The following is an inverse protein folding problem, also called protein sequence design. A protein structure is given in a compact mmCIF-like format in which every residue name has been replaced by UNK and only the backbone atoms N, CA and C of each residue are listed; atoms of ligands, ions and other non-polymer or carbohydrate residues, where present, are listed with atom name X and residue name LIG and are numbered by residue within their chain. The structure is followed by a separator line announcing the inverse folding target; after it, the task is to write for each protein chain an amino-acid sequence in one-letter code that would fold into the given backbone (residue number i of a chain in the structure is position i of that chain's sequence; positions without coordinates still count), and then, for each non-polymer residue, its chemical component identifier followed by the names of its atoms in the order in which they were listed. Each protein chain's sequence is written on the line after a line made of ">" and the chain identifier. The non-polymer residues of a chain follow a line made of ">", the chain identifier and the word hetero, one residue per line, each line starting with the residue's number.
data_IF_259064626127
#
_entry.id   IF_259064626127
#
_cell.length_a   1.000
_cell.length_b   1.000
_cell.length_c   1.000
_cell.angle_alpha   90.00
_cell.angle_beta   90.00
_cell.angle_gamma   90.00
#
_symmetry.space_group_name_H-M   'P 1'
#
loop_
_entity.id
_entity.type
_entity.pdbx_description
1 polymer ?
#
# COMPACT_ATOMS: atom_id res chain seq x y z
N UNK A 1 -18.60 16.79 17.80
CA UNK A 1 -19.19 14.87 18.71
C UNK A 1 -19.23 13.45 17.79
N UNK A 2 -20.27 13.44 16.70
CA UNK A 2 -20.32 12.35 15.80
C UNK A 2 -19.08 12.47 14.76
N UNK A 3 -18.40 13.47 14.40
CA UNK A 3 -17.68 14.05 12.95
C UNK A 3 -16.54 12.95 13.95
N UNK A 4 -15.94 14.35 15.24
CA UNK A 4 -14.73 13.03 15.74
C UNK A 4 -14.44 11.92 15.94
N UNK A 5 -15.55 11.27 16.63
CA UNK A 5 -15.79 9.93 16.80
C UNK A 5 -14.89 8.88 15.38
N UNK A 6 -15.44 9.93 14.17
CA UNK A 6 -15.45 9.39 12.77
C UNK A 6 -13.96 9.58 12.45
N UNK A 7 -13.46 10.67 12.91
CA UNK A 7 -12.01 10.93 12.64
C UNK A 7 -11.25 10.11 13.35
N UNK A 8 -11.40 10.10 14.68
CA UNK A 8 -10.56 9.03 15.78
C UNK A 8 -10.58 7.55 14.89
N UNK A 9 -11.85 6.98 14.54
CA UNK A 9 -12.23 5.52 13.90
C UNK A 9 -11.27 5.52 12.42
N UNK A 10 -11.47 6.47 11.90
CA UNK A 10 -10.45 6.63 10.31
C UNK A 10 -8.45 6.89 11.16
N UNK A 11 -8.77 7.21 12.00
CA UNK A 11 -7.22 7.59 12.53
C UNK A 11 -6.64 5.65 13.09
N UNK A 12 -7.51 5.59 13.62
CA UNK A 12 -7.39 3.43 14.45
C UNK A 12 -6.94 3.06 13.08
N UNK A 13 -7.74 3.12 12.47
CA UNK A 13 -7.66 2.06 11.44
C UNK A 13 -6.85 2.18 10.16
N UNK A 14 -6.25 3.61 9.68
CA UNK A 14 -5.23 3.96 9.07
C UNK A 14 -3.93 3.09 9.84
N UNK A 15 -3.84 3.56 11.24
CA UNK A 15 -2.73 3.45 12.38
C UNK A 15 -2.79 1.81 12.19
N UNK A 16 -3.93 0.74 12.33
CA UNK A 16 -3.99 -0.52 12.40
C UNK A 16 -3.32 -0.86 10.76
N UNK A 17 -4.02 -0.55 9.67
CA UNK A 17 -3.36 -0.62 8.66
C UNK A 17 -1.64 -0.42 8.24
N UNK A 18 -0.86 0.69 8.89
CA UNK A 18 0.41 0.62 8.80
C UNK A 18 1.03 -0.29 9.85
N UNK A 19 0.43 -0.82 10.75
CA UNK A 19 1.26 -1.18 12.17
C UNK A 19 1.06 -2.78 11.44
N UNK A 20 -0.21 -3.53 10.94
CA UNK A 20 0.14 -4.77 10.07
C UNK A 20 0.68 -4.76 8.65
N UNK A 21 0.26 -3.56 7.85
CA UNK A 21 1.08 -3.80 6.92
C UNK A 21 2.39 -3.37 7.30
N UNK A 22 3.14 -3.17 8.17
CA UNK A 22 4.49 -2.79 8.52
C UNK A 22 4.99 -4.60 8.15
N UNK A 23 4.36 -6.08 8.80
CA UNK A 23 5.15 -6.72 9.02
C UNK A 23 4.72 -7.52 6.86
N UNK A 24 3.41 -6.95 6.49
CA UNK A 24 3.51 -7.74 5.45
C UNK A 24 4.18 -7.21 3.98
N UNK A 25 4.78 -5.98 4.14
CA UNK A 25 5.16 -4.91 3.39
C UNK A 25 6.88 -5.32 3.37
N UNK A 26 7.15 -5.36 4.62
CA UNK A 26 8.49 -5.96 5.24
C UNK A 26 8.90 -7.32 4.94
N UNK A 27 8.04 -8.17 4.74
CA UNK A 27 8.16 -9.76 4.01
C UNK A 27 8.55 -9.67 3.01
N UNK A 28 8.30 -8.46 1.85
CA UNK A 28 8.57 -8.49 0.79
C UNK A 28 9.61 -7.91 0.35
N UNK A 29 10.09 -7.10 1.09
CA UNK A 29 11.50 -6.64 1.28
C UNK A 29 12.27 -8.13 1.06
N UNK A 30 12.01 -8.70 2.46
CA UNK A 30 12.63 -9.87 2.61
C UNK A 30 13.07 -10.84 1.67
N UNK A 31 11.79 -10.92 1.05
CA UNK A 31 12.02 -11.51 -0.23
C UNK A 31 12.78 -11.45 -1.23
N UNK A 32 13.16 -10.09 -1.72
CA UNK A 32 14.17 -9.15 -2.70
C UNK A 32 15.63 -9.18 -1.78
N UNK A 33 15.60 -9.23 -0.62
CA UNK A 33 17.00 -9.77 -0.74
C UNK A 33 17.90 -11.29 0.35
N UNK A 34 16.55 -11.84 0.06
CA UNK A 34 16.78 -13.19 0.25
C UNK A 34 17.36 -14.01 -0.38
N UNK A 35 18.29 -13.42 -1.56
CA UNK A 35 19.71 -14.15 -2.12
C UNK A 35 19.21 -14.95 -3.12
N UNK A 36 19.98 -15.91 -3.77
CA UNK A 36 19.84 -17.12 -5.03
C UNK A 36 18.90 -18.15 -4.71
N UNK A 37 18.69 -18.68 -6.21
CA UNK A 37 17.63 -19.47 -5.83
C UNK A 37 17.57 -20.96 -4.69
N UNK A 38 18.65 -20.98 -4.10
CA UNK A 38 19.09 -22.49 -2.66
C UNK A 38 18.75 -21.74 -1.62
N UNK A 39 19.73 -20.52 -0.93
CA UNK A 39 19.73 -20.12 -0.14
C UNK A 39 17.96 -19.19 0.50
N UNK A 40 17.76 -18.61 -0.67
CA UNK A 40 16.17 -17.59 -0.92
C UNK A 40 15.41 -18.54 -0.40
N UNK A 41 15.18 -19.99 -0.67
CA UNK A 41 14.04 -21.01 -1.21
C UNK A 41 12.83 -20.83 0.14
N UNK A 42 13.86 -21.16 1.15
CA UNK A 42 13.04 -22.11 2.28
C UNK A 42 12.37 -20.50 3.04
N UNK A 43 12.89 -19.15 2.81
CA UNK A 43 13.12 -18.02 3.71
C UNK A 43 11.25 -17.29 2.52
N UNK A 44 12.03 -17.45 0.97
CA UNK A 44 10.46 -17.31 0.59
C UNK A 44 9.19 -18.13 0.47
N UNK A 45 9.35 -20.03 0.89
CA UNK A 45 8.15 -20.15 1.11
C UNK A 45 7.16 -20.43 2.54
N UNK A 46 8.46 -19.85 3.37
CA UNK A 46 7.72 -18.77 4.74
C UNK A 46 6.68 -17.65 5.10
N UNK A 47 7.39 -16.92 4.16
CA UNK A 47 6.72 -15.31 3.55
C UNK A 47 5.61 -15.89 2.73
N UNK A 48 5.42 -16.74 1.89
CA UNK A 48 4.48 -16.85 0.72
C UNK A 48 3.01 -17.81 1.92
N UNK A 49 3.55 -18.84 2.71
CA UNK A 49 2.61 -19.25 3.23
C UNK A 49 2.48 -18.68 4.90
N UNK A 50 3.05 -17.98 5.49
CA UNK A 50 2.90 -17.25 6.60
C UNK A 50 1.60 -15.48 6.20
N UNK A 51 2.68 -14.90 5.28
CA UNK A 51 1.86 -13.63 5.23
C UNK A 51 0.71 -13.43 3.75
N UNK A 52 -0.01 -14.69 3.24
CA UNK A 52 -0.95 -14.51 2.55
C UNK A 52 -2.56 -13.89 3.42
N UNK A 53 -2.35 -15.18 4.27
CA UNK A 53 -3.59 -14.54 5.40
C UNK A 53 -3.62 -13.15 6.20
N UNK A 54 -2.91 -12.85 6.42
CA UNK A 54 -2.01 -11.38 7.39
C UNK A 54 -2.61 -10.49 5.70
N UNK A 55 -2.39 -10.63 4.42
CA UNK A 55 -2.15 -10.06 3.22
C UNK A 55 -3.68 -9.35 3.23
N UNK A 56 -4.17 -10.56 3.56
CA UNK A 56 -5.97 -10.77 3.74
C UNK A 56 -6.85 -9.45 4.02
N UNK A 57 -6.35 -10.18 5.52
CA UNK A 57 -6.40 -9.17 6.69
C UNK A 57 -6.40 -7.88 6.54
N UNK A 58 -4.96 -7.62 6.40
CA UNK A 58 -4.18 -6.20 6.09
C UNK A 58 -5.18 -5.76 4.89
N UNK A 59 -5.26 -5.58 4.04
CA UNK A 59 -6.48 -5.35 2.68
C UNK A 59 -8.03 -5.07 3.56
N UNK A 60 -8.51 -5.73 4.07
CA UNK A 60 -9.63 -5.07 4.69
C UNK A 60 -9.84 -3.92 5.78
N UNK A 61 -8.58 -3.31 6.53
CA UNK A 61 -8.02 -1.92 6.95
C UNK A 61 -8.51 -0.88 5.83
N UNK A 62 -8.04 -1.25 4.86
CA UNK A 62 -7.43 -0.44 3.23
C UNK A 62 -8.87 -0.32 3.22
N UNK A 63 -9.74 -1.01 2.68
CA UNK A 63 -11.26 -1.03 2.39
C UNK A 63 -11.99 -0.14 3.48
N UNK A 64 -12.21 -0.63 4.91
CA UNK A 64 -12.82 0.41 5.83
C UNK A 64 -12.34 1.42 5.78
N UNK A 65 -11.24 1.99 5.83
CA UNK A 65 -10.68 3.14 5.69
C UNK A 65 -11.82 3.54 4.74
N UNK A 66 -11.30 3.42 3.38
CA UNK A 66 -12.05 4.09 2.04
C UNK A 66 -13.56 4.36 2.18
N UNK A 67 -14.47 3.10 2.86
CA UNK A 67 -15.84 3.42 3.13
C UNK A 67 -16.11 4.44 3.91
N UNK A 68 -15.10 4.48 5.24
CA UNK A 68 -16.15 5.44 6.34
C UNK A 68 -15.23 7.07 5.99
N UNK A 69 -14.01 6.64 4.98
CA UNK A 69 -14.10 8.30 4.14
C UNK A 69 -14.79 8.25 3.66
N UNK A 70 -15.68 7.97 2.64
CA UNK A 70 -16.56 8.16 1.76
C UNK A 70 -18.06 8.64 2.42
N UNK A 71 -18.24 7.89 3.28
CA UNK A 71 -19.34 8.07 4.17
C UNK A 71 -19.46 8.83 5.26
N UNK A 72 -18.46 8.97 6.28
CA UNK A 72 -17.66 10.17 6.64
C UNK A 72 -18.05 11.47 6.18
N UNK A 73 -16.82 11.49 5.38
CA UNK A 73 -16.28 13.00 5.02
C UNK A 73 -16.12 12.70 3.40
N UNK A 74 -17.09 13.03 2.74
CA UNK A 74 -17.39 12.43 1.40
C UNK A 74 -16.70 13.61 0.58
N UNK A 75 -16.75 15.00 0.89
CA UNK A 75 -15.20 16.24 0.43
C UNK A 75 -13.97 15.36 0.32
N UNK A 76 -13.91 15.30 1.81
CA UNK A 76 -12.83 14.56 1.85
C UNK A 76 -12.07 13.63 0.54
N UNK A 77 -12.93 12.84 1.00
CA UNK A 77 -12.82 11.45 -0.61
C UNK A 77 -12.57 12.26 -1.73
N UNK A 78 -13.38 12.76 -1.79
CA UNK A 78 -13.89 13.29 -2.95
C UNK A 78 -12.33 14.43 -3.84
N UNK A 79 -11.94 14.89 -2.93
CA UNK A 79 -10.91 16.06 -2.97
C UNK A 79 -9.60 15.12 -3.25
N UNK A 80 -9.32 14.08 -2.26
CA UNK A 80 -8.48 13.03 -2.46
C UNK A 80 -8.27 12.32 -3.52
N UNK A 81 -9.58 11.53 -4.15
CA UNK A 81 -9.09 10.87 -5.25
C UNK A 81 -9.02 11.49 -6.39
N UNK A 82 -9.56 12.69 -6.68
CA UNK A 82 -9.54 13.57 -7.53
C UNK A 82 -8.11 14.45 -7.99
N UNK A 83 -7.80 14.68 -6.51
CA UNK A 83 -6.41 15.61 -6.87
C UNK A 83 -5.06 14.60 -6.61
N UNK A 84 -5.11 13.41 -6.14
CA UNK A 84 -3.97 12.43 -5.87
C UNK A 84 -4.61 10.97 -6.49
N UNK A 85 -4.87 10.85 -8.24
CA UNK A 85 -5.80 9.68 -8.28
C UNK A 85 -4.18 9.15 -8.97
N UNK A 86 -3.68 9.71 -9.51
CA UNK A 86 -2.08 8.74 -9.93
C UNK A 86 -1.35 8.14 -8.88
N UNK A 87 -1.28 8.52 -7.77
CA UNK A 87 -0.56 7.80 -7.07
C UNK A 87 -1.36 6.91 -6.46
N UNK A 88 -2.88 7.25 -6.47
CA UNK A 88 -3.68 6.17 -6.06
C UNK A 88 -3.81 5.23 -6.87
N UNK A 89 -3.76 5.26 -8.11
CA UNK A 89 -3.74 4.12 -8.93
C UNK A 89 -2.63 3.73 -9.14
N UNK A 90 -1.85 3.91 -8.89
CA UNK A 90 -0.42 3.14 -8.67
C UNK A 90 -0.19 2.29 -6.99
N UNK A 91 -0.76 2.70 -6.40
CA UNK A 91 -1.02 2.08 -4.92
C UNK A 91 -1.81 0.85 -5.53
N UNK A 92 -3.03 0.85 -6.17
CA UNK A 92 -3.99 0.06 -6.77
C UNK A 92 -3.26 -0.76 -7.48
N UNK A 93 -2.72 -0.38 -8.33
CA UNK A 93 -1.89 -1.38 -9.28
C UNK A 93 -1.01 -2.24 -8.66
N UNK A 94 -0.10 -1.60 -7.88
CA UNK A 94 0.90 -2.65 -6.69
C UNK A 94 0.07 -3.70 -5.54
N UNK A 95 -1.46 -3.54 -5.12
CA UNK A 95 -1.80 -4.18 -4.39
C UNK A 95 -2.17 -5.39 -5.37
N UNK A 96 -2.39 -5.22 -6.45
CA UNK A 96 -2.93 -6.46 -7.61
C UNK A 96 -2.23 -6.93 -7.98
N UNK A 97 -0.76 -6.64 -8.30
CA UNK A 97 0.49 -7.07 -8.40
C UNK A 97 0.79 -8.18 -7.23
N UNK A 98 0.36 -8.01 -5.96
CA UNK A 98 0.99 -8.87 -4.84
C UNK A 98 -0.08 -9.67 -4.76
N UNK A 99 -1.81 -9.28 -4.84
CA UNK A 99 -2.63 -10.13 -4.73
C UNK A 99 -2.20 -11.45 -5.88
N UNK A 100 -2.10 -11.35 -6.90
CA UNK A 100 -1.33 -12.23 -8.30
C UNK A 100 -0.20 -12.70 -7.79
N UNK A 101 0.92 -11.94 -7.24
CA UNK A 101 1.95 -12.70 -6.17
C UNK A 101 1.65 -13.67 -5.34
N UNK A 102 0.68 -13.88 -4.96
CA UNK A 102 0.83 -14.97 -3.38
C UNK A 102 -0.24 -15.66 -4.60
N UNK A 103 -1.36 -15.47 -5.23
CA UNK A 103 -2.21 -16.47 -5.56
C UNK A 103 -1.25 -17.20 -7.24
N UNK A 104 -0.41 -16.81 -7.83
CA UNK A 104 -0.17 -17.53 -8.82
C UNK A 104 1.48 -18.02 -8.91
N UNK A 105 1.89 -17.75 -7.25
CA UNK A 105 3.21 -18.37 -7.15
C UNK A 105 3.12 -19.93 -6.92
N UNK A 106 2.20 -20.32 -6.43
CA UNK A 106 1.94 -21.68 -5.87
C UNK A 106 1.35 -23.08 -6.93
N UNK A 107 0.70 -22.56 -8.43
CA UNK A 107 0.84 -23.06 -9.29
C UNK A 107 1.84 -23.38 -10.06
N UNK A 108 2.84 -22.52 -9.93
CA UNK A 108 3.73 -22.43 -11.24
C UNK A 108 5.13 -22.77 -11.49
N UNK A 109 5.32 -23.75 -12.35
CA UNK A 109 6.94 -25.37 -12.14
C UNK A 109 7.96 -24.22 -12.70
N UNK A 110 7.53 -23.31 -13.99
CA UNK A 110 8.50 -22.56 -14.38
C UNK A 110 9.41 -21.74 -13.69
N UNK A 111 10.80 -22.11 -13.60
CA UNK A 111 11.54 -21.06 -12.49
C UNK A 111 11.63 -19.50 -13.29
N UNK A 112 11.89 -19.15 -14.09
CA UNK A 112 11.57 -17.61 -14.98
C UNK A 112 10.67 -16.72 -14.44
N UNK A 113 9.37 -17.59 -14.50
CA UNK A 113 8.03 -17.12 -14.00
C UNK A 113 8.15 -16.35 -12.82
N UNK A 114 8.95 -17.37 -11.98
CA UNK A 114 8.93 -17.54 -10.44
C UNK A 114 9.64 -16.07 -9.58
N UNK A 115 10.82 -15.93 -10.99
CA UNK A 115 11.67 -14.99 -10.54
C UNK A 115 10.87 -13.65 -11.06
N UNK A 116 10.19 -13.21 -12.23
CA UNK A 116 9.14 -12.28 -12.37
C UNK A 116 8.34 -11.99 -11.69
N UNK A 117 7.64 -12.97 -11.67
CA UNK A 117 6.33 -12.60 -10.36
C UNK A 117 7.08 -12.42 -8.63
N UNK A 118 8.33 -13.10 -8.34
CA UNK A 118 9.15 -12.96 -7.48
C UNK A 118 9.70 -10.75 -7.65
N UNK A 119 9.95 -10.38 -8.25
CA UNK A 119 10.64 -9.14 -8.69
C UNK A 119 9.29 -8.08 -8.41
N UNK A 120 7.83 -8.49 -8.97
CA UNK A 120 7.11 -8.02 -9.13
C UNK A 120 6.04 -7.81 -7.74
N UNK A 121 6.24 -8.91 -7.22
CA UNK A 121 5.83 -8.73 -5.47
C UNK A 121 6.66 -7.90 -4.70
N UNK A 122 8.01 -8.23 -4.90
CA UNK A 122 9.11 -7.25 -3.93
C UNK A 122 9.23 -5.79 -4.35
N UNK A 123 9.01 -5.38 -6.00
CA UNK A 123 8.15 -4.01 -6.39
C UNK A 123 7.10 -3.66 -5.43
N UNK A 124 6.12 -4.28 -5.44
CA UNK A 124 4.95 -3.83 -5.47
C UNK A 124 4.55 -3.59 -3.68
N UNK A 125 5.45 -4.42 -3.04
CA UNK A 125 6.10 -4.25 -1.63
C UNK A 125 6.63 -2.60 -1.36
N UNK A 126 7.25 -2.06 -2.09
CA UNK A 126 7.95 -0.38 -2.19
C UNK A 126 7.03 0.75 -2.54
N UNK A 127 6.30 -0.07 -3.48
CA UNK A 127 5.77 1.09 -4.31
C UNK A 127 4.10 1.57 -3.87
N UNK A 128 3.54 0.19 -3.00
CA UNK A 128 2.27 0.35 -2.21
C UNK A 128 2.29 1.54 -1.27
N UNK A 129 3.36 1.05 -0.28
CA UNK A 129 3.15 2.09 1.15
C UNK A 129 4.13 3.35 0.63
N UNK A 130 4.79 3.30 -0.27
CA UNK A 130 5.39 4.76 -1.04
C UNK A 130 4.50 5.57 -1.42
N UNK A 131 3.01 5.42 -2.38
CA UNK A 131 2.39 5.70 -3.11
C UNK A 131 1.26 6.52 -1.89
N UNK A 132 1.20 5.41 -0.42
CA UNK A 132 -0.15 5.71 0.49
C UNK A 132 0.62 6.38 1.45
N UNK A 133 1.62 7.01 1.48
CA UNK A 133 2.45 7.42 2.53
C UNK A 133 2.59 8.96 1.86
N UNK A 134 3.22 9.26 0.83
CA UNK A 134 3.15 10.30 -0.31
C UNK A 134 1.30 11.01 -0.41
N UNK A 135 0.35 10.04 -0.33
CA UNK A 135 -0.85 10.29 -0.45
C UNK A 135 -1.12 10.93 1.02
N UNK A 136 -1.21 10.86 2.24
CA UNK A 136 -1.04 10.89 3.68
C UNK A 136 -0.44 12.38 3.69
N UNK A 137 0.85 12.53 3.58
CA UNK A 137 1.98 13.65 3.84
C UNK A 137 1.29 14.42 2.96
N UNK A 138 0.97 14.61 1.76
CA UNK A 138 -0.50 15.35 0.95
C UNK A 138 -0.88 16.17 1.87
N UNK A 139 -2.07 15.13 2.42
CA UNK A 139 -2.86 15.77 3.25
C UNK A 139 -2.59 16.11 4.55
N UNK A 140 -1.35 15.51 5.21
CA UNK A 140 -0.80 16.09 6.40
C UNK A 140 -0.59 17.71 5.80
N UNK A 141 -0.23 17.81 5.01
CA UNK A 141 0.43 19.49 5.16
C UNK A 141 -0.50 20.34 4.28
N UNK A 142 -1.91 20.13 4.36
CA UNK A 142 -2.77 20.70 3.48
C UNK A 142 -2.74 21.25 2.45
N UNK A 143 -2.01 20.57 1.29
CA UNK A 143 -1.83 20.63 0.29
C UNK A 143 -3.12 19.98 -0.87
N UNK A 144 -3.54 19.03 -0.28
CA UNK A 144 -4.69 18.75 -0.79
C UNK A 144 -6.03 19.12 -0.56
N UNK A 145 -6.59 20.15 -0.67
CA UNK A 145 -7.36 20.66 -0.35
C UNK A 145 -8.88 20.98 -1.73
N UNK A 146 -10.21 20.91 -1.49
CA UNK A 146 -11.18 21.06 -2.13
C UNK A 146 -10.89 21.78 -3.41
N UNK A 147 -10.96 21.96 -4.61
CA UNK A 147 -10.36 22.25 -5.84
C UNK A 147 -9.03 22.25 -6.21
N UNK A 148 -8.29 21.32 -5.59
CA UNK A 148 -7.03 21.47 -6.02
C UNK A 148 -6.72 20.56 -7.60
N UNK A 149 -6.39 20.68 -8.61
CA UNK A 149 -6.22 19.86 -9.74
C UNK A 149 -5.22 18.99 -9.62
N UNK A 150 -5.75 17.81 -10.19
CA UNK A 150 -4.42 16.87 -10.42
C UNK A 150 -3.27 17.47 -10.69
N UNK A 151 -2.40 17.72 -10.43
CA UNK A 151 -0.70 18.40 -10.73
C UNK A 151 0.57 17.20 -10.77
N UNK A 152 1.33 17.58 -11.37
CA UNK A 152 2.65 16.85 -11.55
C UNK A 152 3.26 17.25 -9.62
N UNK A 153 3.06 18.51 -9.58
CA UNK A 153 3.61 19.31 -8.60
C UNK A 153 2.56 18.79 -6.95
N UNK A 154 1.29 18.76 -7.62
CA UNK A 154 0.54 17.85 -6.19
C UNK A 154 0.68 16.73 -5.95
N UNK A 155 1.38 15.54 -6.63
CA UNK A 155 1.98 14.28 -6.31
C UNK A 155 3.19 14.22 -5.38
N UNK A 156 4.13 15.24 -6.12
CA UNK A 156 5.60 14.74 -6.40
C UNK A 156 6.05 15.79 -5.16
N UNK A 157 5.97 16.71 -4.53
CA UNK A 157 5.87 18.29 -3.56
C UNK A 157 6.82 17.13 -2.58
N UNK A 158 7.74 17.97 -1.73
CA UNK A 158 8.70 17.37 -1.14
C UNK A 158 8.11 16.42 -0.11
N UNK A 159 7.24 17.02 0.66
CA UNK A 159 6.68 16.64 1.78
C UNK A 159 5.67 15.09 1.61
N UNK A 160 5.30 15.36 0.56
CA UNK A 160 4.74 13.52 -0.50
C UNK A 160 5.57 12.71 -0.64
N UNK A 161 6.48 12.62 -0.47
CA UNK A 161 8.08 12.34 -1.21
C UNK A 161 8.70 11.77 -0.27
N UNK A 162 9.00 13.15 1.22
CA UNK A 162 9.26 12.47 2.21
C UNK A 162 8.30 11.52 3.52
N UNK A 163 7.15 11.77 3.00
CA UNK A 163 6.42 10.94 3.69
C UNK A 163 6.29 9.38 3.05
N UNK A 164 6.01 9.13 1.43
CA UNK A 164 6.64 8.45 1.04
C UNK A 164 7.54 7.75 1.90
N UNK A 165 8.82 8.06 1.38
CA UNK A 165 10.26 7.41 1.93
C UNK A 165 10.01 7.04 3.00
N UNK A 166 9.36 7.63 4.35
CA UNK A 166 9.42 7.35 5.34
C UNK A 166 8.37 5.74 5.60
N UNK A 167 7.57 5.48 5.14
CA UNK A 167 6.65 4.84 5.12
C UNK A 167 7.47 3.22 4.24
N UNK A 168 8.45 3.22 3.68
CA UNK A 168 9.44 1.97 3.15
C UNK A 168 10.34 1.74 3.96
#
# INVERSE_FOLDING_TARGET
>A
MIQDVVAWVLLAAVAAYACAGGTDYGAGFWDLFAGGAERGRRPRWLIDHAMEPVWETNNVWLIFVLVFMWTGFPVLFQTVFTAMWLPLALAAVGLVLRGAGFALRKPMTRLSRRRIYGAAFAVSSLLVPFFLGAVVGGLATGRVVPGTKASADAWSNGTSVLAGLLTV
#
